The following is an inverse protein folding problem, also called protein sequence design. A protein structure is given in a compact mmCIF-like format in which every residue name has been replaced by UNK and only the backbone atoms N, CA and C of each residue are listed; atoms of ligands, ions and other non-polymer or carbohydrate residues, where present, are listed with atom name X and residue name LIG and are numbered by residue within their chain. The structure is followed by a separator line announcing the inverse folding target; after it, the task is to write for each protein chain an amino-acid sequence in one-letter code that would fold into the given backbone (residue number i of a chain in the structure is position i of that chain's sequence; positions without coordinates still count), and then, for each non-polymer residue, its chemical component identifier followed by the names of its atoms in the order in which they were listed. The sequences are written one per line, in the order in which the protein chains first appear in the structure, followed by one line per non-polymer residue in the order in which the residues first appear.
data_IF_577345190661
#
_entry.id   IF_577345190661
#
_cell.length_a   1.000
_cell.length_b   1.000
_cell.length_c   1.000
_cell.angle_alpha   90.00
_cell.angle_beta   90.00
_cell.angle_gamma   90.00
#
_symmetry.space_group_name_H-M   'P 1'
#
loop_
_entity.id
_entity.type
_entity.pdbx_description
1 polymer ?
#
# COMPACT_ATOMS: atom_id res chain seq x y z
N UNK A 1 -19.98 24.92 -20.80
CA UNK A 1 -18.60 24.47 -19.83
C UNK A 1 -17.54 23.83 -20.11
N UNK A 2 -16.75 23.99 -20.68
CA UNK A 2 -15.32 23.12 -21.37
C UNK A 2 -14.80 22.42 -19.48
N UNK A 3 -14.90 21.54 -19.46
CA UNK A 3 -14.69 20.79 -18.18
C UNK A 3 -12.87 20.58 -18.86
N UNK A 4 -11.94 21.06 -18.17
CA UNK A 4 -10.53 21.01 -18.29
C UNK A 4 -10.40 19.81 -18.34
N UNK A 5 -9.26 19.54 -19.73
CA UNK A 5 -8.90 18.32 -19.64
C UNK A 5 -8.44 17.14 -18.20
N UNK A 6 -7.40 18.20 -17.81
CA UNK A 6 -7.53 17.36 -16.22
C UNK A 6 -8.53 17.00 -15.48
N UNK A 7 -9.61 17.84 -15.07
CA UNK A 7 -10.94 16.91 -14.47
C UNK A 7 -11.30 15.56 -15.31
N UNK A 8 -11.02 15.53 -16.32
CA UNK A 8 -11.03 14.20 -16.97
C UNK A 8 -10.66 13.26 -16.48
N UNK A 9 -9.25 13.76 -16.79
CA UNK A 9 -8.10 12.26 -15.92
C UNK A 9 -8.34 12.60 -14.58
N UNK A 10 -8.24 13.63 -13.74
CA UNK A 10 -8.32 13.30 -12.12
C UNK A 10 -9.76 14.20 -11.43
N UNK A 11 -10.92 13.44 -11.86
CA UNK A 11 -12.02 14.19 -10.91
C UNK A 11 -11.85 14.09 -9.23
N UNK A 12 -11.75 15.24 -8.85
CA UNK A 12 -11.95 15.18 -7.66
C UNK A 12 -12.96 14.78 -7.05
N UNK A 13 -12.64 13.80 -6.29
CA UNK A 13 -13.67 12.70 -5.30
C UNK A 13 -13.07 12.54 -4.01
N UNK A 14 -13.84 12.44 -2.95
CA UNK A 14 -13.16 12.53 -1.74
C UNK A 14 -13.03 10.78 -1.41
N UNK A 15 -11.59 10.58 -1.10
CA UNK A 15 -11.41 9.06 -0.85
C UNK A 15 -11.35 8.77 0.11
N UNK A 16 -11.88 9.43 1.25
CA UNK A 16 -11.99 9.22 2.84
C UNK A 16 -13.70 9.96 2.91
N UNK A 17 -14.64 8.83 3.71
CA UNK A 17 -15.68 9.26 4.27
C UNK A 17 -15.70 9.87 5.37
N UNK A 18 -15.04 9.55 6.50
CA UNK A 18 -14.70 10.09 7.50
C UNK A 18 -13.61 11.40 7.79
N UNK A 19 -14.24 12.20 8.18
CA UNK A 19 -13.45 13.85 7.38
C UNK A 19 -12.94 13.89 9.29
N UNK A 20 -11.37 13.94 9.29
CA UNK A 20 -10.30 14.22 10.19
C UNK A 20 -10.20 15.67 9.79
N UNK A 21 -10.32 16.87 10.77
CA UNK A 21 -9.62 18.03 10.69
C UNK A 21 -7.92 17.85 10.99
N UNK A 22 -6.92 18.30 10.39
CA UNK A 22 -5.81 17.97 9.88
C UNK A 22 -4.20 17.58 11.47
N UNK A 23 -5.04 18.26 12.50
CA UNK A 23 -4.24 18.72 13.63
C UNK A 23 -5.02 17.32 14.28
N UNK A 24 -6.59 16.90 14.36
CA UNK A 24 -6.78 15.73 15.06
C UNK A 24 -6.09 14.54 14.72
N UNK A 25 -6.14 14.28 13.10
CA UNK A 25 -5.39 13.24 12.42
C UNK A 25 -3.91 13.28 12.80
N UNK A 26 -3.15 14.26 13.14
CA UNK A 26 -1.76 14.36 13.45
C UNK A 26 -1.56 13.91 14.76
N UNK A 27 -2.28 14.84 16.11
CA UNK A 27 -2.44 13.90 17.35
C UNK A 27 -3.09 12.61 17.75
N UNK A 28 -4.02 12.11 16.49
CA UNK A 28 -4.53 10.68 16.55
C UNK A 28 -3.50 9.76 16.57
N UNK A 29 -2.77 9.84 15.26
CA UNK A 29 -1.41 9.45 14.62
C UNK A 29 -0.13 9.31 15.37
N UNK A 30 0.14 10.38 16.30
CA UNK A 30 1.08 10.59 17.39
C UNK A 30 0.77 9.23 18.49
N UNK A 31 -0.60 9.58 19.12
CA UNK A 31 -0.99 8.88 20.34
C UNK A 31 -0.98 7.55 19.89
N UNK A 32 -1.56 6.95 18.59
CA UNK A 32 -1.96 5.58 18.31
C UNK A 32 -0.52 5.15 17.95
N UNK A 33 0.29 5.99 17.91
CA UNK A 33 1.75 5.64 17.45
C UNK A 33 2.63 4.79 18.87
N UNK A 34 2.35 6.03 19.86
CA UNK A 34 2.83 5.70 21.18
C UNK A 34 2.15 4.60 21.77
N UNK A 35 0.98 4.43 21.80
CA UNK A 35 0.18 3.30 22.32
C UNK A 35 0.81 2.16 21.71
N UNK A 36 0.73 1.78 20.34
CA UNK A 36 0.68 0.54 19.63
C UNK A 36 3.21 0.69 19.88
N UNK A 37 3.25 1.38 20.21
CA UNK A 37 4.80 0.96 20.24
C UNK A 37 5.29 0.02 21.23
N UNK A 38 3.98 0.00 22.20
CA UNK A 38 3.82 -0.89 23.21
C UNK A 38 3.64 -2.56 23.17
N UNK A 39 3.15 -2.37 22.05
CA UNK A 39 3.16 -4.07 20.96
C UNK A 39 4.65 -4.38 21.14
N UNK A 40 5.32 -3.67 20.78
CA UNK A 40 7.11 -4.05 20.96
C UNK A 40 7.35 -4.52 21.83
N UNK A 41 7.58 -4.62 22.72
CA UNK A 41 7.54 -4.83 24.33
C UNK A 41 7.07 -6.51 24.21
N UNK A 42 6.21 -6.71 23.73
CA UNK A 42 5.29 -8.47 23.62
C UNK A 42 5.64 -9.10 22.77
N UNK A 43 5.96 -8.38 21.29
CA UNK A 43 5.98 -8.73 20.49
C UNK A 43 7.66 -8.55 19.51
N UNK A 44 8.86 -9.29 20.48
CA UNK A 44 9.98 -9.30 20.62
C UNK A 44 10.75 -9.62 19.38
N UNK A 45 11.57 -9.15 18.54
CA UNK A 45 11.86 -9.40 17.59
C UNK A 45 12.85 -10.65 17.48
N UNK A 46 13.02 -11.68 18.22
CA UNK A 46 13.38 -13.01 17.54
C UNK A 46 13.15 -14.55 17.11
N UNK A 47 13.95 -14.57 16.84
CA UNK A 47 13.16 -16.09 15.73
C UNK A 47 13.03 -15.68 14.25
N UNK A 48 11.63 -16.20 13.54
CA UNK A 48 10.93 -15.18 12.30
C UNK A 48 10.41 -13.70 12.68
N UNK A 49 10.21 -13.47 14.10
CA UNK A 49 9.62 -12.22 14.22
C UNK A 49 11.01 -10.82 13.92
N UNK A 50 10.07 -10.04 13.28
CA UNK A 50 11.38 -9.05 13.13
C UNK A 50 12.70 -9.77 12.07
N UNK A 51 12.62 -10.94 11.44
CA UNK A 51 13.62 -10.92 10.50
C UNK A 51 14.31 -9.89 10.03
N UNK A 52 13.39 -9.27 8.96
CA UNK A 52 14.13 -8.29 7.83
C UNK A 52 14.47 -7.26 8.87
N UNK A 53 14.14 -6.81 9.98
CA UNK A 53 14.33 -5.76 11.32
C UNK A 53 15.87 -6.28 11.40
N UNK A 54 16.27 -7.40 12.04
CA UNK A 54 16.88 -7.79 12.51
C UNK A 54 18.45 -8.15 11.55
N UNK A 55 18.08 -7.87 10.33
CA UNK A 55 18.69 -8.41 9.20
C UNK A 55 19.13 -7.30 8.41
N UNK A 56 18.43 -6.18 8.58
CA UNK A 56 18.56 -4.78 7.29
C UNK A 56 18.62 -3.71 8.35
N UNK A 57 17.35 -3.25 8.98
CA UNK A 57 17.07 -2.00 9.33
C UNK A 57 17.77 -2.04 11.36
N UNK A 58 17.33 -2.93 12.08
CA UNK A 58 17.76 -2.61 13.31
C UNK A 58 19.48 -2.73 13.41
N UNK A 59 19.98 -3.22 12.36
CA UNK A 59 21.54 -3.22 12.37
C UNK A 59 22.33 -2.23 11.69
N UNK A 60 21.48 -1.04 11.23
CA UNK A 60 21.98 -0.33 10.16
C UNK A 60 22.46 -0.75 9.09
N UNK A 61 21.96 -1.82 8.80
CA UNK A 61 22.37 -1.82 6.92
C UNK A 61 21.08 -1.67 6.42
N UNK A 62 21.22 -0.87 5.72
CA UNK A 62 20.57 -0.10 4.72
C UNK A 62 20.80 -0.70 3.01
N UNK A 63 19.78 -1.59 2.79
CA UNK A 63 20.39 -1.99 1.31
C UNK A 63 20.22 -0.64 0.69
N UNK A 64 21.76 -0.72 -0.93
CA UNK A 64 21.47 0.45 -1.27
C UNK A 64 20.85 1.00 -2.33
N UNK A 65 19.61 -0.13 -2.61
CA UNK A 65 18.30 0.10 -3.44
C UNK A 65 17.10 1.48 -3.05
N UNK A 66 17.66 1.64 -1.52
CA UNK A 66 16.35 2.83 -0.90
C UNK A 66 17.21 3.99 -1.63
N UNK A 67 16.67 5.01 -1.86
CA UNK A 67 16.60 6.49 -1.62
C UNK A 67 17.79 7.11 -0.96
N UNK A 68 18.92 8.25 -1.22
CA UNK A 68 19.88 8.67 -0.38
C UNK A 68 19.55 9.09 0.72
N UNK A 69 18.05 9.56 0.93
CA UNK A 69 17.63 10.47 2.17
C UNK A 69 16.84 9.29 3.13
N UNK A 70 16.95 7.71 2.10
CA UNK A 70 16.27 7.04 3.24
C UNK A 70 17.19 5.73 4.16
N UNK A 71 18.29 6.04 4.32
CA UNK A 71 18.82 5.56 4.81
C UNK A 71 18.72 6.51 6.37
N UNK A 72 19.17 7.49 6.50
CA UNK A 72 18.95 8.59 7.33
C UNK A 72 17.68 8.49 8.09
N UNK A 73 16.37 8.17 7.15
CA UNK A 73 15.27 8.23 7.95
C UNK A 73 15.32 6.42 9.04
N UNK A 74 15.17 5.59 7.73
CA UNK A 74 15.89 4.23 8.77
C UNK A 74 15.90 4.04 9.75
N UNK A 75 17.35 4.54 9.88
CA UNK A 75 18.30 4.38 11.28
C UNK A 75 17.54 5.13 12.19
N UNK A 76 16.71 5.98 12.33
CA UNK A 76 16.06 6.69 13.23
C UNK A 76 14.83 5.71 14.01
N UNK A 77 14.69 4.52 13.25
CA UNK A 77 13.40 3.69 13.39
C UNK A 77 14.28 2.55 15.07
N UNK A 78 13.20 2.62 15.84
CA UNK A 78 13.44 1.31 16.66
C UNK A 78 12.22 0.29 16.43
N UNK A 79 12.52 -0.65 16.69
CA UNK A 79 11.58 -1.96 16.49
C UNK A 79 9.67 -1.24 17.37
N UNK A 80 10.05 -0.83 17.99
CA UNK A 80 9.21 -0.48 19.02
C UNK A 80 8.22 0.78 17.90
N UNK A 81 9.18 1.57 17.66
CA UNK A 81 8.56 2.77 16.67
C UNK A 81 8.00 2.23 15.62
N UNK A 82 8.46 1.23 14.92
CA UNK A 82 8.22 0.64 13.45
C UNK A 82 6.82 0.16 13.68
N UNK A 83 6.85 -0.98 14.96
CA UNK A 83 5.11 -1.31 14.81
C UNK A 83 4.42 -0.38 15.00
N UNK A 84 4.67 0.57 16.08
CA UNK A 84 3.94 1.87 16.71
C UNK A 84 3.14 2.38 15.00
N UNK A 85 3.80 2.99 14.37
CA UNK A 85 4.08 3.49 13.05
C UNK A 85 3.19 2.79 12.53
N UNK A 86 3.35 1.21 12.24
CA UNK A 86 3.06 0.92 11.07
C UNK A 86 1.00 0.40 11.74
N UNK A 87 0.69 0.22 12.86
CA UNK A 87 0.03 0.13 13.77
C UNK A 87 -1.29 1.13 13.40
N UNK A 88 -0.38 2.56 14.08
CA UNK A 88 -1.47 3.39 13.50
C UNK A 88 -1.48 3.84 12.38
N UNK A 89 -0.64 4.07 11.40
CA UNK A 89 -1.31 4.41 9.89
C UNK A 89 -2.10 3.62 9.99
N UNK A 90 -1.89 2.62 9.63
CA UNK A 90 -3.21 1.39 9.63
C UNK A 90 -4.38 1.27 10.01
N UNK A 91 -4.37 1.78 11.42
CA UNK A 91 -5.95 1.87 11.58
C UNK A 91 -6.53 2.98 11.58
N UNK A 92 -6.00 4.13 11.15
CA UNK A 92 -6.62 5.33 10.96
C UNK A 92 -6.76 5.41 9.62
N UNK A 93 -6.08 5.05 8.85
CA UNK A 93 -6.30 4.60 7.17
C UNK A 93 -7.72 3.88 7.25
N UNK A 94 -7.93 2.62 7.97
CA UNK A 94 -8.83 2.00 8.19
C UNK A 94 -10.30 2.58 8.54
N UNK A 95 -9.89 3.16 9.59
CA UNK A 95 -11.09 4.17 10.15
C UNK A 95 -11.21 5.33 9.24
N UNK A 96 -10.69 5.73 8.49
CA UNK A 96 -10.86 6.81 7.78
C UNK A 96 -12.03 6.59 6.19
N UNK A 97 -11.41 4.98 5.58
CA UNK A 97 -12.13 4.53 4.58
C UNK A 97 -13.06 4.28 4.93
N UNK A 98 -13.21 3.85 6.23
CA UNK A 98 -14.67 2.60 6.59
C UNK A 98 -15.80 3.18 6.57
N UNK A 99 -16.70 2.02 6.40
CA UNK A 99 -18.43 2.12 5.88
C UNK A 99 -19.17 1.62 7.04
N UNK A 100 -18.07 0.14 7.27
CA UNK A 100 -18.89 -0.36 8.33
C UNK A 100 -17.41 -0.48 9.15
N UNK A 101 -18.02 -0.75 10.87
CA UNK A 101 -16.88 -0.82 11.55
C UNK A 101 -16.49 -2.65 11.73
N UNK A 102 -17.05 -3.04 11.16
CA UNK A 102 -17.33 -4.86 11.04
C UNK A 102 -16.17 -5.11 10.09
N UNK A 103 -16.30 -4.32 8.74
CA UNK A 103 -15.36 -4.58 8.09
C UNK A 103 -13.82 -3.72 8.43
N UNK A 104 -13.86 -2.68 8.92
CA UNK A 104 -12.78 -2.18 9.58
C UNK A 104 -12.17 -2.62 10.64
N UNK A 105 -12.94 -3.70 11.51
CA UNK A 105 -11.84 -4.23 12.45
C UNK A 105 -11.73 -5.93 11.44
N UNK A 106 -12.66 -6.40 10.34
CA UNK A 106 -11.76 -7.72 9.78
C UNK A 106 -10.59 -7.26 8.78
N UNK A 107 -10.52 -6.31 9.07
CA UNK A 107 -9.27 -5.85 7.85
C UNK A 107 -8.12 -5.67 8.37
N UNK A 108 -8.17 -5.95 9.94
CA UNK A 108 -6.86 -5.95 10.39
C UNK A 108 -6.46 -7.22 10.59
N UNK A 109 -6.99 -8.38 9.71
CA UNK A 109 -6.85 -9.90 9.77
C UNK A 109 -6.38 -10.03 8.42
N UNK A 110 -5.85 -9.04 7.72
CA UNK A 110 -5.77 -9.72 6.48
C UNK A 110 -4.13 -10.00 6.78
N UNK A 111 -3.91 -10.88 5.90
CA UNK A 111 -2.18 -11.84 5.79
C UNK A 111 -1.35 -10.75 5.61
N UNK A 112 -1.46 -9.11 4.46
CA UNK A 112 -0.60 -8.08 4.27
C UNK A 112 0.27 -7.89 5.54
N UNK A 113 -0.84 -7.35 6.57
CA UNK A 113 -0.80 -6.69 7.43
C UNK A 113 -0.12 -7.46 8.31
N UNK A 114 -0.15 -8.19 8.83
CA UNK A 114 -0.07 -9.68 9.74
C UNK A 114 1.38 -9.83 9.25
N UNK A 115 1.93 -10.38 8.13
CA UNK A 115 3.09 -10.69 7.58
C UNK A 115 4.21 -9.51 7.83
N UNK A 116 3.98 -8.03 7.56
CA UNK A 116 4.57 -7.03 7.65
C UNK A 116 5.04 -6.83 9.00
N UNK A 117 4.15 -7.07 9.95
CA UNK A 117 4.56 -6.61 11.58
C UNK A 117 5.20 -7.96 11.92
N UNK A 118 5.16 -9.22 11.44
CA UNK A 118 6.01 -9.96 11.91
C UNK A 118 7.29 -9.74 11.69
N UNK A 119 7.44 -9.83 9.77
CA UNK A 119 8.99 -9.29 9.25
C UNK A 119 9.22 -7.87 9.90
N UNK A 120 8.84 -6.78 10.24
CA UNK A 120 9.62 -5.96 10.64
C UNK A 120 9.50 -5.14 9.63
N UNK A 121 9.10 -5.11 8.33
CA UNK A 121 9.13 -4.07 7.00
C UNK A 121 8.25 -2.66 7.15
N UNK A 122 9.31 -2.40 6.50
CA UNK A 122 8.98 -0.30 6.33
C UNK A 122 8.23 -0.25 5.36
N UNK A 123 7.13 -1.03 4.89
CA UNK A 123 5.75 -1.21 4.63
C UNK A 123 4.94 -0.53 4.73
N UNK A 124 4.57 -0.80 5.95
CA UNK A 124 4.09 -0.10 7.27
C UNK A 124 3.88 1.43 7.53
N UNK A 125 5.64 1.46 7.28
CA UNK A 125 5.42 3.46 7.10
C UNK A 125 5.39 3.94 6.09
N UNK A 126 5.55 3.06 4.71
CA UNK A 126 4.98 3.72 3.59
C UNK A 126 3.13 3.77 3.81
N UNK A 127 2.75 2.62 4.15
CA UNK A 127 1.22 2.94 4.11
C UNK A 127 0.33 4.22 5.13
N UNK A 128 1.43 4.49 6.35
CA UNK A 128 1.21 5.22 7.43
C UNK A 128 1.33 6.84 6.73
N UNK A 129 2.71 6.83 5.78
CA UNK A 129 2.73 8.09 4.75
C UNK A 129 1.76 8.58 3.92
N UNK A 130 1.31 7.46 3.62
CA UNK A 130 -0.03 7.81 2.54
C UNK A 130 -1.55 8.31 3.44
N UNK A 131 -1.46 8.64 4.37
CA UNK A 131 -2.17 9.61 5.21
C UNK A 131 -1.55 11.32 4.84
N UNK A 132 -0.96 11.10 5.30
CA UNK A 132 -0.06 12.95 5.11
C UNK A 132 0.21 13.49 3.49
N UNK A 133 0.02 12.45 2.05
CA UNK A 133 -0.09 13.06 0.89
C UNK A 133 -0.71 14.44 1.10
N UNK A 134 0.01 15.30 0.42
CA UNK A 134 1.25 15.25 -0.61
C UNK A 134 2.93 15.12 0.23
N UNK A 135 2.66 16.06 1.61
CA UNK A 135 3.64 16.41 2.06
C UNK A 135 4.81 15.13 2.55
N UNK A 136 3.99 13.68 2.60
CA UNK A 136 4.88 12.76 3.01
C UNK A 136 5.42 11.93 1.87
N UNK A 137 5.08 12.58 0.52
CA UNK A 137 6.01 12.05 -1.02
C UNK A 137 7.47 11.21 -0.68
N UNK A 138 8.34 12.12 0.39
CA UNK A 138 9.41 11.57 0.64
C UNK A 138 9.62 10.02 1.20
N UNK A 139 8.89 10.00 2.03
CA UNK A 139 8.26 8.33 3.06
C UNK A 139 7.99 7.71 1.90
N UNK A 140 7.10 7.85 1.46
CA UNK A 140 6.61 7.27 -0.07
C UNK A 140 7.40 6.63 -0.88
N UNK A 141 8.18 7.37 -1.28
CA UNK A 141 9.45 7.02 -2.29
C UNK A 141 10.23 6.45 -1.89
N UNK A 142 10.36 5.90 -0.34
CA UNK A 142 11.22 4.65 -0.14
C UNK A 142 10.86 3.43 -0.52
N UNK A 143 9.77 3.44 -0.76
CA UNK A 143 9.41 1.98 -1.66
C UNK A 143 8.40 2.77 -2.60
N UNK A 144 8.84 3.40 -3.46
CA UNK A 144 7.53 4.03 -4.49
C UNK A 144 6.61 2.78 -5.34
N UNK A 145 6.80 1.53 -5.83
CA UNK A 145 5.92 0.51 -6.15
C UNK A 145 4.90 0.52 -4.76
N UNK A 146 4.55 0.83 -3.74
CA UNK A 146 3.98 0.65 -3.30
C UNK A 146 2.68 1.91 -3.02
N UNK A 147 3.32 3.08 -3.59
CA UNK A 147 2.43 4.29 -3.21
C UNK A 147 2.52 5.20 -4.62
N UNK A 148 3.40 5.11 -5.48
CA UNK A 148 2.96 5.65 -6.62
C UNK A 148 2.10 5.85 -7.08
N UNK A 149 1.05 5.01 -7.11
CA UNK A 149 -0.69 5.38 -7.93
C UNK A 149 -1.64 5.95 -7.19
N UNK A 150 -0.87 6.08 -5.47
CA UNK A 150 -1.66 6.88 -4.55
C UNK A 150 -1.38 8.50 -4.74
N UNK A 151 -0.18 8.85 -5.11
CA UNK A 151 0.44 10.06 -5.81
C UNK A 151 -0.35 10.28 -7.04
N UNK A 152 -0.31 9.38 -8.14
CA UNK A 152 -0.86 9.56 -9.32
C UNK A 152 -2.20 10.31 -9.49
N UNK A 153 -3.25 9.94 -7.76
CA UNK A 153 -4.45 9.87 -7.54
C UNK A 153 -5.20 11.13 -7.99
N UNK A 154 -4.25 11.98 -8.00
CA UNK A 154 -4.38 13.52 -7.58
C UNK A 154 -3.22 14.66 -8.56
N UNK A 155 -3.78 15.53 -9.25
CA UNK A 155 -3.16 16.45 -9.83
C UNK A 155 -1.70 17.39 -8.45
N UNK A 156 -2.55 17.57 -7.60
CA UNK A 156 -1.75 18.34 -6.95
C UNK A 156 -0.39 16.98 -5.91
N UNK A 157 -0.92 16.14 -6.05
CA UNK A 157 -0.20 14.93 -5.45
C UNK A 157 1.24 14.98 -6.29
N UNK A 158 0.91 14.77 -7.42
CA UNK A 158 1.79 14.76 -8.98
C UNK A 158 2.81 16.04 -8.79
N UNK A 159 2.14 17.32 -8.84
CA UNK A 159 2.81 18.28 -8.63
C UNK A 159 3.72 18.35 -7.61
N UNK A 160 3.69 18.28 -6.64
CA UNK A 160 4.69 18.13 -5.50
C UNK A 160 5.67 16.34 -5.66
N UNK A 161 5.33 15.43 -5.69
CA UNK A 161 5.74 14.48 -6.81
C UNK A 161 6.99 14.82 -7.62
N UNK A 162 6.62 15.43 -8.55
CA UNK A 162 7.73 16.19 -9.60
C UNK A 162 8.35 17.55 -9.19
N UNK A 163 8.09 18.23 -8.59
CA UNK A 163 8.90 19.15 -7.35
C UNK A 163 9.47 18.58 -6.76
N UNK A 164 9.50 17.38 -5.81
CA UNK A 164 10.52 16.73 -4.87
C UNK A 164 11.38 15.86 -5.70
N UNK A 165 10.98 15.33 -6.55
CA UNK A 165 12.02 14.87 -7.67
C UNK A 165 12.73 15.78 -8.40
N UNK A 166 12.86 17.10 -9.02
CA UNK A 166 13.65 18.00 -9.30
C UNK A 166 14.47 18.28 -7.90
N UNK A 167 14.02 18.92 -7.09
CA UNK A 167 14.79 18.84 -5.83
C UNK A 167 15.99 17.92 -5.18
N UNK A 168 15.53 16.68 -5.32
CA UNK A 168 16.31 15.66 -4.94
C UNK A 168 17.25 15.50 -6.08
N UNK A 169 16.73 15.43 -7.41
CA UNK A 169 18.05 15.35 -8.39
C UNK A 169 19.06 16.29 -8.20
N UNK A 170 18.87 17.50 -7.57
CA UNK A 170 19.79 18.83 -7.88
C UNK A 170 20.59 18.82 -6.51
N UNK A 171 20.10 17.58 -5.82
CA UNK A 171 20.76 17.79 -3.94
C UNK A 171 21.59 15.91 -4.51
N UNK A 172 21.01 14.95 -4.98
CA UNK A 172 21.60 13.59 -5.06
C UNK A 172 22.14 13.16 -6.61
N UNK A 173 21.71 13.97 -7.47
CA UNK A 173 21.81 13.42 -8.73
C UNK A 173 20.92 12.43 -9.64
N UNK A 174 20.66 11.98 -10.36
CA UNK A 174 19.93 10.81 -11.03
C UNK A 174 20.37 9.82 -9.91
N UNK A 175 19.73 9.39 -8.66
CA UNK A 175 19.87 8.12 -8.23
C UNK A 175 18.72 7.12 -8.32
N UNK A 176 17.72 7.36 -9.05
CA UNK A 176 16.87 6.25 -9.52
C UNK A 176 17.83 5.37 -10.44
N UNK A 177 18.91 5.74 -10.98
CA UNK A 177 19.72 4.67 -11.75
C UNK A 177 20.42 4.33 -10.98
N UNK A 178 21.14 4.25 -9.99
CA UNK A 178 22.08 3.62 -9.09
C UNK A 178 21.01 2.80 -8.40
N UNK A 179 19.91 3.04 -7.55
CA UNK A 179 19.26 2.37 -7.23
C UNK A 179 18.57 1.09 -7.30
N UNK A 180 17.85 1.03 -8.51
CA UNK A 180 17.90 0.30 -9.73
C UNK A 180 18.85 -0.45 -10.07
N UNK A 181 20.08 0.03 -10.36
CA UNK A 181 20.81 -0.93 -10.83
C UNK A 181 21.64 -1.45 -9.28
N UNK A 182 21.67 -1.22 -8.22
CA UNK A 182 21.35 -2.43 -7.04
C UNK A 182 20.06 -3.07 -6.82
N UNK A 183 18.96 -3.03 -7.36
CA UNK A 183 17.93 -3.66 -6.76
C UNK A 183 17.95 -4.59 -8.10
N UNK A 184 18.45 -4.56 -9.35
CA UNK A 184 18.94 -5.70 -10.38
C UNK A 184 19.85 -6.97 -9.57
N UNK A 185 20.64 -6.27 -8.81
CA UNK A 185 22.16 -7.05 -8.47
C UNK A 185 21.54 -7.81 -7.08
N UNK A 186 20.46 -7.91 -6.44
CA UNK A 186 20.11 -7.94 -5.29
C UNK A 186 18.58 -9.10 -5.61
N UNK A 187 18.01 -8.97 -7.00
CA UNK A 187 17.25 -10.03 -7.62
C UNK A 187 17.19 -11.43 -7.53
N UNK A 188 18.38 -11.97 -7.01
CA UNK A 188 19.17 -13.49 -6.32
C UNK A 188 18.59 -13.72 -5.07
N UNK A 189 18.36 -12.91 -4.46
CA UNK A 189 18.16 -12.80 -2.84
C UNK A 189 16.57 -14.06 -2.61
N UNK A 190 15.96 -14.83 -2.02
CA UNK A 190 15.47 -15.83 -1.76
C UNK A 190 13.57 -15.24 -1.65
N UNK A 191 13.83 -13.77 -1.59
CA UNK A 191 12.29 -13.46 -1.97
C UNK A 191 11.81 -13.14 -3.33
N UNK A 192 12.89 -13.61 -4.27
CA UNK A 192 12.92 -13.57 -5.61
C UNK A 192 11.65 -14.68 -5.89
N UNK A 193 11.56 -15.84 -5.26
CA UNK A 193 10.88 -17.00 -5.09
C UNK A 193 9.23 -16.67 -4.91
N UNK A 194 9.53 -15.46 -4.12
CA UNK A 194 8.03 -15.19 -3.56
C UNK A 194 7.65 -14.00 -4.81
N UNK A 195 7.96 -13.36 -5.31
CA UNK A 195 7.69 -12.14 -6.78
C UNK A 195 7.28 -12.80 -7.51
N UNK A 196 5.64 -11.80 -7.68
CA UNK A 196 4.36 -12.65 -8.72
C UNK A 196 4.29 -11.28 -9.82
N UNK A 197 5.22 -10.75 -10.09
CA UNK A 197 4.62 -10.46 -11.29
C UNK A 197 3.60 -10.49 -12.56
N UNK A 198 2.93 -9.96 -12.92
CA UNK A 198 1.86 -10.42 -13.44
C UNK A 198 2.44 -10.42 -15.20
N UNK A 199 3.31 -9.55 -15.74
CA UNK A 199 3.81 -9.40 -16.65
C UNK A 199 3.42 -8.39 -17.83
N UNK A 200 4.29 -8.17 -18.83
CA UNK A 200 3.90 -6.97 -20.12
C UNK A 200 2.45 -7.55 -20.20
N UNK A 201 2.07 -8.83 -20.54
CA UNK A 201 0.49 -8.47 -21.16
C UNK A 201 -0.28 -7.97 -19.92
N UNK A 202 -0.40 -7.77 -18.95
CA UNK A 202 -1.35 -7.07 -17.86
C UNK A 202 -1.34 -5.97 -17.56
N UNK A 203 -0.52 -4.76 -18.96
CA UNK A 203 -0.52 -3.70 -18.79
C UNK A 203 -1.44 -3.30 -19.17
N UNK A 204 -2.19 -3.40 -20.13
CA UNK A 204 -3.46 -3.21 -21.00
C UNK A 204 -4.76 -3.52 -19.88
N UNK A 205 -4.71 -4.22 -19.14
CA UNK A 205 -5.95 -4.46 -17.66
C UNK A 205 -5.56 -3.58 -16.62
N UNK A 206 -4.23 -3.65 -16.20
CA UNK A 206 -3.84 -2.26 -15.66
C UNK A 206 -4.40 -0.80 -16.31
N UNK A 207 -4.09 -0.52 -17.30
CA UNK A 207 -4.16 1.01 -18.00
C UNK A 207 -5.93 1.03 -18.09
N UNK A 208 -6.67 0.21 -18.52
CA UNK A 208 -8.07 0.09 -18.27
C UNK A 208 -8.79 0.20 -16.84
N UNK A 209 -8.18 -0.62 -16.07
CA UNK A 209 -8.23 -0.54 -14.15
C UNK A 209 -8.42 0.83 -13.78
N UNK A 210 -6.89 1.60 -14.24
CA UNK A 210 -6.63 2.96 -13.90
C UNK A 210 -7.30 3.87 -14.35
N UNK A 211 -8.06 3.97 -15.22
CA UNK A 211 -9.31 4.99 -15.94
C UNK A 211 -10.55 4.45 -15.55
N UNK A 212 -10.84 3.31 -15.36
CA UNK A 212 -11.85 3.77 -14.19
C UNK A 212 -11.86 3.69 -13.03
N UNK A 213 -10.42 4.04 -12.18
CA UNK A 213 -10.52 4.30 -11.13
C UNK A 213 -9.81 6.03 -11.15
N UNK A 214 -10.02 6.48 -11.44
CA UNK A 214 -9.41 7.81 -11.85
C UNK A 214 -10.22 8.71 -10.08
N UNK A 215 -9.42 9.49 -9.97
CA UNK A 215 -9.51 10.18 -8.80
C UNK A 215 -10.18 9.27 -7.33
N UNK A 216 -10.21 8.17 -7.44
CA UNK A 216 -10.58 6.81 -6.41
C UNK A 216 -8.55 6.54 -5.89
N UNK A 217 -7.83 6.39 -4.69
CA UNK A 217 -6.60 6.43 -4.72
C UNK A 217 -6.66 4.77 -4.31
N UNK A 218 -7.69 4.47 -3.83
CA UNK A 218 -7.86 2.76 -3.44
C UNK A 218 -7.87 2.05 -4.72
N UNK A 219 -8.79 2.66 -5.50
CA UNK A 219 -8.81 1.40 -7.02
C UNK A 219 -7.68 1.90 -7.69
N UNK A 220 -7.07 2.94 -8.00
CA UNK A 220 -5.72 3.41 -8.38
C UNK A 220 -4.44 2.48 -8.46
N UNK A 221 -4.92 2.48 -6.63
CA UNK A 221 -3.38 1.63 -6.20
C UNK A 221 -3.93 0.32 -6.56
N UNK A 222 -4.62 -0.38 -6.65
CA UNK A 222 -5.59 -1.68 -6.80
C UNK A 222 -5.09 -2.13 -8.66
N UNK A 223 -5.53 -1.28 -9.16
CA UNK A 223 -4.83 -1.12 -10.48
C UNK A 223 -3.74 -0.95 -11.53
N UNK A 224 -3.08 -0.16 -10.30
CA UNK A 224 -1.76 0.11 -11.12
C UNK A 224 -0.44 -0.90 -10.60
N UNK A 225 -0.87 -1.56 -9.34
CA UNK A 225 -0.43 -2.77 -8.53
C UNK A 225 0.04 -3.60 -9.65
N UNK A 226 -1.23 -4.07 -10.66
CA UNK A 226 -0.98 -5.20 -11.54
C UNK A 226 -0.06 -4.46 -12.76
N UNK A 227 0.23 -3.28 -13.13
CA UNK A 227 1.72 -2.83 -13.81
C UNK A 227 3.11 -2.93 -13.03
N UNK A 228 2.85 -3.31 -12.09
CA UNK A 228 4.60 -2.99 -11.59
C UNK A 228 5.22 -4.28 -11.38
N UNK A 229 6.56 -4.50 -12.01
CA UNK A 229 7.45 -5.52 -12.09
C UNK A 229 7.70 -6.58 -10.84
N UNK A 230 7.68 -5.85 -10.26
CA UNK A 230 8.18 -6.56 -8.79
C UNK A 230 6.86 -6.26 -7.66
N UNK A 231 6.57 -7.22 -7.38
CA UNK A 231 5.37 -7.30 -6.18
C UNK A 231 5.91 -8.61 -5.41
N UNK A 232 5.57 -8.48 -4.26
CA UNK A 232 5.57 -9.83 -3.05
C UNK A 232 3.97 -9.72 -2.00
N UNK A 233 3.97 -10.61 -1.90
CA UNK A 233 2.13 -10.84 -1.72
C UNK A 233 2.20 -10.10 -0.35
N UNK A 234 3.41 -9.51 0.49
CA UNK A 234 3.20 -8.45 1.49
C UNK A 234 3.31 -7.16 1.07
N UNK A 235 3.40 -6.94 -0.31
CA UNK A 235 3.40 -5.70 -0.68
C UNK A 235 1.99 -5.19 -0.77
N UNK A 236 0.83 -5.97 -0.57
CA UNK A 236 -0.69 -5.50 -0.41
C UNK A 236 -1.01 -4.87 0.57
N UNK A 237 -0.06 -4.73 1.60
CA UNK A 237 -0.28 -3.55 2.76
C UNK A 237 -1.22 -2.44 2.39
N UNK A 238 -0.33 -1.93 1.60
CA UNK A 238 -1.39 -0.52 1.61
C UNK A 238 -2.60 -0.13 0.82
N UNK A 239 -2.78 -1.60 0.25
CA UNK A 239 -4.17 -1.59 -0.61
C UNK A 239 -5.17 -2.17 0.41
N UNK A 240 -4.61 -3.18 1.14
CA UNK A 240 -5.60 -4.02 2.47
C UNK A 240 -6.54 -2.69 2.99
N UNK A 241 -6.58 -1.46 3.77
CA UNK A 241 -7.38 -0.85 4.03
C UNK A 241 -8.59 -0.21 3.18
N UNK A 242 -8.53 -0.35 1.94
CA UNK A 242 -9.85 -0.53 1.28
C UNK A 242 -10.36 -1.35 1.12
N UNK A 243 -10.48 -2.57 2.10
CA UNK A 243 -11.29 -3.42 2.66
C UNK A 243 -12.42 -2.77 3.29
N UNK A 244 -11.79 -1.85 4.19
CA UNK A 244 -13.05 -1.36 4.89
C UNK A 244 -14.02 -0.75 4.01
N UNK A 245 -13.92 -0.37 3.13
CA UNK A 245 -15.23 0.17 1.96
C UNK A 245 -15.90 -0.45 1.98
N UNK A 246 -15.63 -2.02 1.51
CA UNK A 246 -16.62 -2.92 1.49
C UNK A 246 -17.63 -3.42 2.42
N UNK A 247 -18.63 -4.18 2.19
CA UNK A 247 -19.88 -4.35 3.04
C UNK A 247 -19.28 -5.60 3.90
N UNK A 248 -20.05 -6.15 5.01
CA UNK A 248 -18.86 -6.58 5.69
C UNK A 248 -18.98 -8.51 5.20
N UNK A 249 -19.75 -8.91 4.56
CA UNK A 249 -19.70 -10.44 3.81
C UNK A 249 -18.20 -10.04 2.86
N UNK A 250 -18.46 -9.16 1.90
CA UNK A 250 -17.23 -8.84 1.08
C UNK A 250 -16.01 -8.44 2.22
N UNK A 251 -15.73 -7.95 2.60
CA UNK A 251 -14.56 -7.98 3.61
C UNK A 251 -14.42 -8.91 4.33
N UNK A 252 -15.13 -9.78 4.84
CA UNK A 252 -14.68 -11.00 5.48
C UNK A 252 -14.47 -11.96 3.89
N UNK A 253 -14.69 -12.36 2.94
CA UNK A 253 -14.06 -12.72 1.44
C UNK A 253 -12.47 -11.76 1.40
N UNK A 254 -12.89 -11.08 1.00
CA UNK A 254 -11.30 -10.33 1.11
C UNK A 254 -10.36 -10.63 1.62
N UNK A 255 -10.24 -10.59 3.05
CA UNK A 255 -9.72 -11.08 3.90
C UNK A 255 -9.25 -12.29 3.70
N UNK A 256 -10.10 -13.54 3.44
CA UNK A 256 -10.07 -14.70 3.19
C UNK A 256 -9.07 -14.83 2.23
N UNK A 257 -9.40 -14.11 1.28
CA UNK A 257 -8.71 -14.32 -0.20
C UNK A 257 -7.09 -13.52 0.37
N UNK A 258 -6.62 -13.01 0.92
CA UNK A 258 -5.74 -12.36 1.14
C UNK A 258 -4.55 -13.67 1.91
N UNK A 259 -5.08 -14.65 2.50
CA UNK A 259 -4.47 -15.53 2.62
C UNK A 259 -4.21 -16.39 1.58
N UNK A 260 -4.72 -16.46 0.99
CA UNK A 260 -4.14 -17.82 -0.60
C UNK A 260 -3.00 -18.20 -0.68
N UNK A 261 -2.16 -16.46 -0.66
CA UNK A 261 -0.53 -16.93 -1.16
C UNK A 261 0.37 -17.82 -0.16
N UNK A 262 -0.49 -17.97 1.21
CA UNK A 262 0.04 -19.01 2.14
C UNK A 262 0.12 -20.20 1.47
N UNK A 263 -0.76 -20.69 0.28
CA UNK A 263 -1.07 -22.17 0.06
C UNK A 263 -0.02 -22.12 -1.08
N UNK A 264 1.00 -21.35 -1.17
CA UNK A 264 2.61 -21.99 -1.97
C UNK A 264 3.19 -23.07 -1.10
N UNK A 265 2.76 -22.75 0.59
CA UNK A 265 3.58 -24.15 1.43
C UNK A 265 3.10 -25.40 0.96
N UNK A 266 1.90 -25.55 -0.02
CA UNK A 266 1.65 -26.99 -0.23
C UNK A 266 1.30 -27.15 -1.98
N UNK A 267 1.22 -26.42 -2.56
CA UNK A 267 1.19 -26.24 -4.09
C UNK A 267 2.56 -25.12 -4.72
N UNK A 268 3.50 -25.22 -3.81
CA UNK A 268 4.60 -24.13 -4.49
C UNK A 268 4.89 -23.22 -4.80
N UNK A 269 5.54 -22.53 -5.66
CA UNK A 269 5.70 -20.78 -5.96
C UNK A 269 4.35 -20.60 -6.91
N UNK A 270 3.87 -21.39 -7.26
CA UNK A 270 2.17 -20.87 -7.82
C UNK A 270 1.49 -20.30 -6.87
N UNK A 271 1.51 -20.65 -5.73
CA UNK A 271 0.32 -20.66 -4.50
C UNK A 271 0.66 -19.20 -4.32
N UNK A 272 2.11 -18.34 -4.54
CA UNK A 272 1.95 -16.97 -4.42
C UNK A 272 1.15 -15.93 -5.27
N UNK A 273 0.86 -16.65 -6.23
CA UNK A 273 0.29 -15.55 -7.07
C UNK A 273 -0.98 -15.89 -7.39
N UNK A 274 -1.72 -16.69 -6.38
CA UNK A 274 -3.10 -16.37 -5.37
C UNK A 274 -3.53 -15.01 -4.93
N UNK A 275 -2.75 -14.23 -4.71
CA UNK A 275 -2.75 -13.42 -3.90
C UNK A 275 -3.54 -12.48 -4.64
N UNK A 276 -3.23 -12.34 -6.06
CA UNK A 276 -4.16 -11.41 -7.28
C UNK A 276 -5.65 -11.93 -7.19
N UNK A 277 -6.08 -12.73 -6.62
CA UNK A 277 -7.24 -12.67 -6.77
C UNK A 277 -7.89 -11.83 -5.42
N UNK A 278 -7.28 -11.72 -4.40
CA UNK A 278 -7.70 -10.77 -3.82
C UNK A 278 -7.88 -9.50 -4.09
N UNK A 279 -6.52 -8.85 -4.88
CA UNK A 279 -6.35 -7.20 -5.49
C UNK A 279 -7.85 -7.59 -6.34
N UNK A 280 -7.86 -8.58 -7.51
CA UNK A 280 -9.30 -8.25 -8.28
C UNK A 280 -10.59 -8.29 -7.40
N UNK A 281 -10.76 -9.31 -6.72
CA UNK A 281 -11.75 -8.87 -6.12
C UNK A 281 -12.29 -7.68 -5.13
N UNK A 282 -11.11 -7.21 -4.59
CA UNK A 282 -11.51 -5.58 -3.92
C UNK A 282 -11.62 -4.65 -4.70
N UNK A 283 -10.99 -4.67 -6.46
CA UNK A 283 -11.13 -3.87 -7.42
C UNK A 283 -12.09 -3.88 -7.94
N UNK A 284 -13.18 -4.76 -7.67
CA UNK A 284 -14.36 -5.16 -8.33
C UNK A 284 -15.71 -5.28 -7.37
N UNK A 285 -15.33 -5.39 -6.27
CA UNK A 285 -16.07 -4.91 -5.31
C UNK A 285 -16.43 -3.15 -5.60
N UNK A 286 -15.38 -2.69 -5.55
CA UNK A 286 -15.70 -0.82 -5.38
C UNK A 286 -15.73 -0.47 -6.48
N UNK A 287 -15.38 -0.73 -8.03
CA UNK A 287 -16.00 -0.94 -9.25
C UNK A 287 -17.68 -0.77 -9.32
N UNK A 288 -18.23 -1.56 -8.69
CA UNK A 288 -19.59 -2.11 -8.65
C UNK A 288 -20.03 -0.82 -7.90
N UNK A 289 -19.48 -0.74 -6.51
CA UNK A 289 -20.30 0.42 -5.72
C UNK A 289 -19.96 1.74 -6.23
N UNK A 290 -19.05 1.93 -7.53
CA UNK A 290 -18.95 3.31 -7.91
C UNK A 290 -19.77 3.04 -9.08
N UNK A 291 -19.88 2.04 -10.22
CA UNK A 291 -20.68 2.21 -11.17
C UNK A 291 -21.82 1.44 -11.11
N UNK A 292 -22.89 1.67 -10.36
CA UNK A 292 -24.07 0.53 -10.10
C UNK A 292 -24.84 0.54 -11.59
N UNK A 293 -24.86 1.14 -12.03
CA UNK A 293 -25.84 1.47 -13.57
C UNK A 293 -24.70 1.01 -15.27
N UNK A 294 -23.47 0.72 -14.56
CA UNK A 294 -22.50 0.23 -15.92
C UNK A 294 -23.03 -0.82 -16.29
N UNK A 295 -23.54 -1.51 -17.83
CA UNK A 295 -23.96 -2.28 -18.03
C UNK A 295 -23.55 -3.81 -17.59
N UNK A 296 -22.19 -3.76 -17.30
CA UNK A 296 -21.57 -4.79 -16.46
C UNK A 296 -22.01 -5.13 -15.47
N UNK A 297 -21.68 -4.24 -14.73
CA UNK A 297 -21.93 -3.71 -13.13
C UNK A 297 -23.38 -4.47 -12.49
N UNK A 298 -24.24 -3.55 -13.45
CA UNK A 298 -25.69 -3.39 -13.43
C UNK A 298 -26.32 -4.99 -13.07
N UNK A 299 -26.07 -5.85 -13.48
CA UNK A 299 -26.33 -7.25 -13.21
C UNK A 299 -26.09 -7.93 -11.73
N UNK A 300 -24.96 -7.44 -11.33
CA UNK A 300 -24.21 -7.74 -9.83
C UNK A 300 -24.00 -7.14 -9.26
N UNK A 301 -24.65 -5.62 -9.27
CA UNK A 301 -25.22 -4.44 -8.28
C UNK A 301 -26.05 -4.65 -7.33
N UNK A 302 -27.53 -5.68 -7.64
CA UNK A 302 -27.98 -6.26 -6.83
C UNK A 302 -27.64 -6.95 -5.30
N UNK A 303 -26.70 -8.07 -5.71
CA UNK A 303 -25.95 -8.47 -4.93
C UNK A 303 -24.57 -7.75 -4.15
N UNK A 304 -24.19 -6.66 -4.89
CA UNK A 304 -23.19 -6.20 -4.17
C UNK A 304 -23.31 -4.78 -3.24
N UNK A 305 -24.71 -4.38 -3.86
CA UNK A 305 -25.35 -2.61 -3.16
C UNK A 305 -26.25 -3.00 -2.20
#
# INVERSE_FOLDING_TARGET
MKLPIWDLFFPERPVYRQKMKPLILILAFFSLTALFSIAGFFLKPEGFVGFEWRSFWGVGNVPGFYPPWGKWLILQLTWNSLLGITLAGFSLMVYLRSRHLFSAAVSCFSLPLLWILFLGQLDGIVTAALLGLPYTIPIVLLKPHLGLFAILSRRNYAFFLAAFLLISFLIYGFWPGSTYATALQTSGLPSANQNIPLGIGWIPIALIGLWFSRGDMDMMMLSGSVALPYVIPYHFLPLTPSIARLRPWAAITAVALSWLPLSANWVGPWGWRLGWIFIFFTWFNLAIQRYPNFIVFRKFSKWFL
#
